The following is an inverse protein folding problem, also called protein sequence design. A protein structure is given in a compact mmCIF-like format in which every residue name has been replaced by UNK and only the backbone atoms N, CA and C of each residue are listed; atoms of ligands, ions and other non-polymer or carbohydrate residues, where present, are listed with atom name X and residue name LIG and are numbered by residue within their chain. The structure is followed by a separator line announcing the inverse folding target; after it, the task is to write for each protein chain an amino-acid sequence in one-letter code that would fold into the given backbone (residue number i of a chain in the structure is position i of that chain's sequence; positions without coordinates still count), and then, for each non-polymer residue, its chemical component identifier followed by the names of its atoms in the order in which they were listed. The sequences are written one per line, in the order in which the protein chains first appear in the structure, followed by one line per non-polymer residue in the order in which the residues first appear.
data_IF_840671839186
#
_entry.id   IF_840671839186
#
_cell.length_a   1.000
_cell.length_b   1.000
_cell.length_c   1.000
_cell.angle_alpha   90.00
_cell.angle_beta   90.00
_cell.angle_gamma   90.00
#
_symmetry.space_group_name_H-M   'P 1'
#
loop_
_entity.id
_entity.type
_entity.pdbx_description
1 polymer ?
#
# COMPACT_ATOMS: atom_id res chain seq x y z
N UNK A 1 9.49 17.38 34.93
CA UNK A 1 8.86 15.91 34.99
C UNK A 1 8.25 15.88 33.52
N UNK A 2 9.15 15.47 32.49
CA UNK A 2 9.09 15.52 30.64
C UNK A 2 8.68 14.33 30.78
N UNK A 3 7.14 13.81 30.16
CA UNK A 3 6.52 12.91 29.89
C UNK A 3 7.29 12.11 28.59
N UNK A 4 8.05 10.96 28.96
CA UNK A 4 8.69 10.55 27.93
C UNK A 4 7.91 10.14 27.24
N UNK A 5 7.55 10.00 25.73
CA UNK A 5 6.32 8.94 25.15
C UNK A 5 7.17 7.70 25.13
N UNK A 6 7.05 6.49 25.88
CA UNK A 6 7.57 5.27 25.75
C UNK A 6 6.94 4.62 24.41
N UNK A 7 7.54 4.83 23.31
CA UNK A 7 7.89 4.15 22.31
C UNK A 7 7.55 2.87 22.52
N UNK A 8 6.94 1.97 21.38
CA UNK A 8 6.58 0.58 21.40
C UNK A 8 7.94 -0.19 21.77
N UNK A 9 7.48 -1.02 22.75
CA UNK A 9 8.82 -2.12 22.51
C UNK A 9 9.52 -2.32 21.52
N UNK A 10 10.83 -2.74 21.51
CA UNK A 10 11.97 -3.03 20.68
C UNK A 10 10.97 -4.39 19.47
N UNK A 11 11.21 -4.08 18.03
CA UNK A 11 10.76 -4.69 17.27
C UNK A 11 9.09 -4.35 17.16
N UNK A 12 8.02 -4.03 17.59
CA UNK A 12 7.35 -3.11 17.60
C UNK A 12 6.93 -1.97 16.41
N UNK A 13 8.41 -1.31 16.31
CA UNK A 13 8.40 -0.45 15.15
C UNK A 13 8.38 -1.04 13.94
N UNK A 14 8.60 -2.13 14.05
CA UNK A 14 8.76 -3.02 12.83
C UNK A 14 7.06 -3.07 12.22
N UNK A 15 7.00 -3.70 13.43
CA UNK A 15 5.11 -4.07 12.98
C UNK A 15 4.53 -3.03 12.73
N UNK A 16 4.43 -1.98 13.56
CA UNK A 16 3.48 -1.21 13.22
C UNK A 16 4.07 -0.32 11.49
N UNK A 17 5.11 -0.15 11.43
CA UNK A 17 5.92 0.72 10.68
C UNK A 17 4.91 -0.64 9.02
N UNK A 18 5.82 -1.66 9.01
CA UNK A 18 5.20 -2.96 7.87
C UNK A 18 3.40 -2.80 7.78
N UNK A 19 2.42 -2.52 8.71
CA UNK A 19 1.35 -2.51 8.91
C UNK A 19 0.67 -1.15 8.33
N UNK A 20 1.18 0.13 8.37
CA UNK A 20 1.57 1.73 7.68
C UNK A 20 1.62 1.19 6.57
N UNK A 21 2.74 1.33 6.14
CA UNK A 21 3.28 0.82 4.46
C UNK A 21 2.13 -0.12 3.91
N UNK A 22 1.55 -1.36 4.50
CA UNK A 22 1.04 -2.01 3.71
C UNK A 22 -0.90 -1.82 3.65
N UNK A 23 -1.10 -0.32 4.66
CA UNK A 23 -2.38 0.24 4.54
C UNK A 23 -2.27 1.48 3.46
N UNK A 24 -0.94 2.10 3.73
CA UNK A 24 -0.71 3.18 2.44
C UNK A 24 -0.42 2.46 1.30
N UNK A 25 -0.28 1.63 0.42
CA UNK A 25 -0.10 0.60 -0.60
C UNK A 25 -1.18 0.30 -0.79
N UNK A 26 -2.20 -0.24 0.02
CA UNK A 26 -3.75 -0.94 -0.11
C UNK A 26 -4.34 0.33 -0.63
N UNK A 27 -4.06 2.08 0.35
CA UNK A 27 -5.60 2.95 -0.62
C UNK A 27 -4.55 3.48 -1.94
N UNK A 28 -3.46 3.22 -2.35
CA UNK A 28 -2.65 3.19 -3.45
C UNK A 28 -3.45 2.56 -4.65
N UNK A 29 -3.43 1.25 -4.05
CA UNK A 29 -3.96 0.31 -5.04
C UNK A 29 -5.28 0.30 -5.18
N UNK A 30 -6.48 0.97 -3.99
CA UNK A 30 -7.89 1.38 -4.81
C UNK A 30 -8.02 2.55 -5.43
N UNK A 31 -6.93 3.56 -5.64
CA UNK A 31 -6.94 5.23 -6.42
C UNK A 31 -7.43 5.72 -5.02
N UNK A 32 -7.63 5.17 -3.81
CA UNK A 32 -8.13 6.31 -3.10
C UNK A 32 -6.97 7.19 -2.31
N UNK A 33 -6.10 7.23 -2.57
CA UNK A 33 -4.85 8.22 -2.39
C UNK A 33 -5.02 9.50 -3.40
N UNK A 34 -5.64 10.79 -1.85
CA UNK A 34 -6.05 12.26 -3.17
C UNK A 34 -4.08 12.63 -2.54
N UNK A 35 -3.35 12.16 -3.79
CA UNK A 35 -2.19 12.49 -4.03
C UNK A 35 -2.48 13.76 -4.90
N UNK A 36 -1.86 15.01 -4.59
CA UNK A 36 -1.65 16.23 -5.30
C UNK A 36 -1.13 15.97 -6.27
N UNK A 37 -1.70 15.14 -7.17
CA UNK A 37 -0.72 14.96 -8.67
C UNK A 37 -1.01 16.02 -9.54
N UNK A 38 -0.21 16.17 -10.55
CA UNK A 38 0.10 17.60 -11.21
C UNK A 38 -0.59 16.67 -12.45
N UNK A 39 -1.73 17.90 -12.58
CA UNK A 39 -2.48 18.12 -13.67
C UNK A 39 -1.52 17.39 -15.14
N UNK A 40 -2.32 16.37 -15.63
CA UNK A 40 -0.92 15.41 -16.60
C UNK A 40 -0.84 14.23 -16.48
N UNK A 41 -0.79 13.75 -15.09
CA UNK A 41 -0.81 11.59 -15.31
C UNK A 41 -2.21 11.24 -14.93
N UNK A 42 -2.38 11.11 -16.50
CA UNK A 42 -3.82 10.01 -16.29
C UNK A 42 -3.73 8.89 -15.63
N UNK A 43 -4.96 8.85 -15.17
CA UNK A 43 -5.33 7.69 -13.61
C UNK A 43 -5.00 6.31 -14.70
N UNK A 44 -5.65 6.35 -15.90
CA UNK A 44 -5.18 5.03 -16.49
C UNK A 44 -3.86 4.37 -16.49
N UNK A 45 -2.60 5.16 -16.65
CA UNK A 45 -1.26 5.07 -16.14
C UNK A 45 -0.75 4.55 -15.20
N UNK A 46 -1.30 4.88 -14.18
CA UNK A 46 -0.86 4.04 -12.86
C UNK A 46 -1.72 2.85 -12.67
N UNK A 47 -2.72 2.74 -12.69
CA UNK A 47 -3.66 1.59 -12.95
C UNK A 47 -2.54 0.69 -13.98
N UNK A 48 -2.93 0.87 -15.28
CA UNK A 48 -1.67 0.33 -15.86
C UNK A 48 -0.37 -0.24 -15.31
N UNK A 49 0.30 0.63 -14.90
CA UNK A 49 2.00 0.19 -14.68
C UNK A 49 1.48 -0.80 -13.02
N UNK A 50 0.42 -0.90 -12.17
CA UNK A 50 0.07 -2.02 -11.27
C UNK A 50 0.13 -3.34 -11.96
N UNK A 51 -0.65 -3.22 -12.67
CA UNK A 51 -1.10 -4.58 -13.50
C UNK A 51 -0.03 -5.30 -14.24
N UNK A 52 1.18 -4.53 -14.79
CA UNK A 52 2.47 -4.39 -15.23
C UNK A 52 2.80 -5.28 -14.17
N UNK A 53 3.26 -4.68 -13.26
CA UNK A 53 4.33 -5.15 -12.31
C UNK A 53 3.86 -6.24 -11.56
N UNK A 54 2.01 -6.46 -10.91
CA UNK A 54 1.80 -7.83 -10.71
C UNK A 54 1.36 -8.40 -11.38
N UNK A 55 1.63 -8.26 -12.83
CA UNK A 55 1.31 -9.19 -13.74
C UNK A 55 -0.25 -10.01 -13.49
N UNK A 56 -1.39 -8.73 -12.88
CA UNK A 56 -2.35 -9.33 -12.59
C UNK A 56 -3.24 -8.37 -13.92
N UNK A 57 -4.05 -9.31 -15.12
CA UNK A 57 -4.90 -8.28 -16.25
C UNK A 57 -5.61 -7.40 -15.72
N UNK A 58 -6.86 -7.98 -14.44
CA UNK A 58 -8.15 -7.59 -14.10
C UNK A 58 -8.05 -6.58 -12.97
N UNK A 59 -8.71 -5.30 -13.65
CA UNK A 59 -8.97 -4.13 -12.70
C UNK A 59 -9.65 -5.04 -11.61
N UNK A 60 -10.60 -5.61 -11.21
CA UNK A 60 -11.73 -6.44 -10.72
C UNK A 60 -10.67 -6.80 -9.58
N UNK A 61 -9.96 -7.94 -10.25
CA UNK A 61 -9.03 -8.58 -9.54
C UNK A 61 -7.89 -8.21 -8.10
N UNK A 62 -7.56 -7.10 -9.03
CA UNK A 62 -6.59 -6.16 -8.53
C UNK A 62 -7.17 -6.05 -6.54
N UNK A 63 -8.43 -5.22 -7.35
CA UNK A 63 -9.20 -5.05 -5.87
C UNK A 63 -9.65 -5.51 -4.92
N UNK A 64 -9.95 -6.84 -5.39
CA UNK A 64 -10.40 -8.18 -4.50
C UNK A 64 -8.82 -8.02 -3.88
N UNK A 65 -7.91 -8.38 -4.56
CA UNK A 65 -6.49 -8.73 -3.82
C UNK A 65 -6.27 -7.71 -2.38
N UNK A 66 -6.69 -5.89 -3.03
CA UNK A 66 -6.07 -4.97 -2.13
C UNK A 66 -7.06 -4.79 -0.78
N UNK A 67 -8.26 -5.99 -0.98
CA UNK A 67 -9.09 -5.81 -0.13
C UNK A 67 -8.73 -7.39 1.17
N UNK A 68 -8.18 -7.73 0.54
CA UNK A 68 -7.60 -9.72 1.11
C UNK A 68 -6.57 -9.18 1.68
N UNK A 69 -6.56 -8.84 2.99
CA UNK A 69 -4.78 -8.16 3.92
C UNK A 69 -3.85 -8.80 4.02
N UNK A 70 -4.33 -10.16 4.15
CA UNK A 70 -3.18 -11.49 3.83
C UNK A 70 -2.62 -11.59 2.47
N UNK A 71 -3.52 -11.89 1.48
CA UNK A 71 -2.93 -11.83 -0.05
C UNK A 71 -2.39 -10.69 -0.47
N UNK A 72 -2.71 -9.34 -0.24
CA UNK A 72 -1.97 -8.00 0.01
C UNK A 72 -0.61 -8.32 0.42
N UNK A 73 -0.41 -8.28 1.55
CA UNK A 73 1.02 -8.83 2.01
C UNK A 73 1.87 -9.54 2.15
N UNK A 74 1.18 -10.34 1.13
CA UNK A 74 2.18 -11.78 0.51
C UNK A 74 2.64 -11.18 -1.04
N UNK A 75 1.62 -10.52 -1.29
CA UNK A 75 2.06 -9.61 -2.69
C UNK A 75 3.23 -8.40 -2.52
N UNK A 76 2.77 -7.61 -2.10
CA UNK A 76 3.83 -6.85 -1.46
C UNK A 76 5.03 -6.84 -0.30
N UNK A 77 5.33 -8.24 0.03
CA UNK A 77 6.27 -8.89 0.54
C UNK A 77 7.33 -9.33 -1.01
N UNK A 78 6.99 -9.33 -2.07
CA UNK A 78 7.58 -9.88 -3.42
C UNK A 78 8.55 -8.37 -3.67
N UNK A 79 7.69 -7.07 -3.44
CA UNK A 79 8.36 -5.92 -3.60
C UNK A 79 9.48 -5.30 -2.83
N UNK A 80 10.31 -6.17 -2.03
CA UNK A 80 11.42 -5.97 -1.46
C UNK A 80 12.64 -5.95 -2.52
#
# INVERSE_FOLDING_TARGET
MTDQADGPPDGKWKTVAYEQINQLLQLIMMGKVEVNRRVGRRKMSWLRNIREWTNIVSVQTLFRLAQDREKFAELTANLQ
#
